data_IF_083672963044
#
_entry.id   IF_083672963044
#
_cell.length_a   1.000
_cell.length_b   1.000
_cell.length_c   1.000
_cell.angle_alpha   90.00
_cell.angle_beta   90.00
_cell.angle_gamma   90.00
#
_symmetry.space_group_name_H-M   'P 1'
#
loop_
_entity.id
_entity.type
_entity.pdbx_description
1 polymer ?
#
# COMPACT_ATOMS: atom_id res chain seq x y z
N UNK A 1 -8.48 19.66 4.31
CA UNK A 1 -9.26 19.05 3.75
C UNK A 1 -8.95 17.79 4.47
N UNK A 2 -10.45 16.61 4.24
CA UNK A 2 -9.89 15.24 5.10
C UNK A 2 -9.20 14.86 3.88
N UNK A 3 -8.32 14.36 4.12
CA UNK A 3 -6.98 13.31 3.20
C UNK A 3 -8.18 12.26 2.47
N UNK A 4 -7.93 11.76 1.07
CA UNK A 4 -8.22 10.73 0.47
C UNK A 4 -7.53 9.29 1.12
N UNK A 5 -8.75 8.87 1.61
CA UNK A 5 -8.07 7.56 2.36
C UNK A 5 -8.99 6.36 1.49
N UNK A 6 -7.77 5.51 1.32
CA UNK A 6 -7.84 3.66 0.58
C UNK A 6 -7.01 2.51 1.42
N UNK A 7 -7.83 1.51 1.54
CA UNK A 7 -6.37 -0.11 1.68
C UNK A 7 -5.44 -0.19 0.84
N UNK A 8 -4.33 -0.81 1.20
CA UNK A 8 -3.33 -0.74 0.40
C UNK A 8 -3.73 -2.23 -0.45
N UNK A 9 -4.21 -3.20 -0.20
CA UNK A 9 -5.05 -4.70 -0.63
C UNK A 9 -6.18 -4.32 -1.32
N UNK A 10 -6.40 -5.41 -1.97
CA UNK A 10 -7.55 -5.99 -2.83
C UNK A 10 -8.67 -6.55 -1.56
N UNK A 11 -8.29 -7.25 -0.46
CA UNK A 11 -9.17 -7.59 0.50
C UNK A 11 -9.50 -7.01 1.64
N UNK A 12 -10.01 -6.54 2.41
CA UNK A 12 -11.21 -5.83 3.23
C UNK A 12 -10.32 -5.99 4.35
N UNK A 13 -9.69 -7.23 4.65
CA UNK A 13 -9.09 -7.81 5.73
C UNK A 13 -8.25 -8.79 5.59
N UNK A 14 -6.95 -8.90 6.57
CA UNK A 14 -6.35 -9.48 6.85
C UNK A 14 -6.63 -11.19 6.53
N UNK A 15 -6.07 -12.04 6.53
CA UNK A 15 -6.41 -13.51 6.58
C UNK A 15 -5.69 -14.20 7.78
N UNK A 16 -6.33 -14.77 8.85
CA UNK A 16 -5.61 -15.48 10.20
C UNK A 16 -4.53 -16.07 9.84
N UNK A 17 -3.01 -15.67 10.42
CA UNK A 17 -1.94 -15.72 10.64
C UNK A 17 -0.86 -15.07 9.82
N UNK A 18 -1.61 -13.95 8.97
CA UNK A 18 -1.42 -12.84 8.35
C UNK A 18 -0.28 -11.94 9.25
N UNK A 19 0.78 -11.61 9.01
CA UNK A 19 1.69 -10.82 9.55
C UNK A 19 0.98 -8.94 8.79
N UNK A 20 1.32 -8.33 9.37
CA UNK A 20 0.51 -7.36 8.99
C UNK A 20 0.89 -5.85 9.95
N UNK A 21 1.15 -4.52 9.53
CA UNK A 21 1.98 -3.27 10.38
C UNK A 21 0.41 -2.52 11.07
N UNK A 22 0.80 -2.06 12.15
CA UNK A 22 -0.08 -2.27 12.78
C UNK A 22 0.79 -0.31 13.59
N UNK A 23 -0.09 0.32 14.32
CA UNK A 23 -0.09 1.70 14.96
C UNK A 23 -0.71 1.16 16.34
N UNK A 24 0.07 1.13 17.26
CA UNK A 24 -0.64 1.69 18.63
C UNK A 24 -1.66 2.71 18.84
N UNK A 25 -2.93 2.57 19.08
CA UNK A 25 -3.27 4.15 19.66
C UNK A 25 -3.41 4.29 20.65
N UNK A 26 -3.78 3.24 21.65
CA UNK A 26 -4.16 2.89 23.38
C UNK A 26 -3.79 1.80 24.03
N UNK A 27 -3.25 1.44 25.09
CA UNK A 27 -3.05 0.33 25.83
C UNK A 27 -3.95 0.28 27.00
N UNK A 28 -5.11 -0.53 26.67
CA UNK A 28 -6.30 -0.10 28.03
C UNK A 28 -6.02 -1.28 28.80
N UNK A 29 -6.48 -1.96 30.16
CA UNK A 29 -6.63 -3.05 31.14
C UNK A 29 -6.40 -4.64 30.00
N UNK A 30 -7.43 -4.65 29.22
CA UNK A 30 -7.94 -6.16 28.25
C UNK A 30 -7.16 -6.16 27.55
N UNK A 31 -6.24 -4.89 26.82
CA UNK A 31 -5.59 -5.04 25.46
C UNK A 31 -5.04 -4.09 25.04
N UNK A 32 -4.23 -3.55 24.08
CA UNK A 32 -3.75 -2.84 22.79
C UNK A 32 -4.97 -2.26 21.93
N UNK A 33 -5.60 -1.23 21.67
CA UNK A 33 -6.09 -0.92 20.39
C UNK A 33 -5.00 -0.28 19.61
N UNK A 34 -5.17 -0.90 18.34
CA UNK A 34 -4.41 -0.62 17.39
C UNK A 34 -5.06 -0.13 15.89
N UNK A 35 -4.28 0.58 15.19
CA UNK A 35 -5.04 0.35 13.66
C UNK A 35 -4.10 -0.17 12.83
N UNK A 36 -4.51 -0.68 12.04
CA UNK A 36 -4.49 -1.05 10.64
C UNK A 36 -3.77 -0.74 9.51
N UNK A 37 -2.80 -0.38 9.69
CA UNK A 37 -2.17 1.03 8.71
C UNK A 37 -2.15 0.75 7.17
N UNK A 38 -2.22 -0.69 6.86
CA UNK A 38 -2.51 -0.91 5.32
C UNK A 38 -4.03 -1.27 4.67
N UNK A 39 -4.86 -1.63 5.70
CA UNK A 39 -6.42 -1.82 5.90
C UNK A 39 -7.13 -0.40 6.18
N UNK A 40 -7.08 0.65 5.49
CA UNK A 40 -7.48 1.79 5.68
C UNK A 40 -7.93 2.46 7.44
N UNK A 41 -6.79 2.52 8.39
CA UNK A 41 -6.55 2.33 9.56
C UNK A 41 -7.94 1.53 10.46
N UNK A 42 -8.07 0.25 9.91
CA UNK A 42 -9.26 -0.55 11.05
C UNK A 42 -8.79 -0.19 12.10
N UNK A 43 -9.94 -0.95 13.17
CA UNK A 43 -9.65 -0.84 14.17
C UNK A 43 -8.76 -2.31 14.77
N UNK A 44 -8.28 -2.58 15.53
CA UNK A 44 -8.01 -3.90 15.65
C UNK A 44 -7.60 -3.85 16.93
N UNK A 45 -7.81 -4.60 18.24
CA UNK A 45 -7.97 -4.98 19.70
C UNK A 45 -6.44 -5.93 19.90
N UNK A 46 -5.44 -5.83 19.96
CA UNK A 46 -4.49 -6.86 20.87
C UNK A 46 -4.67 -7.46 22.12
N UNK A 47 -5.41 -8.40 22.51
CA UNK A 47 -5.50 -9.11 24.05
C UNK A 47 -4.18 -8.78 24.41
N UNK A 48 -4.04 -8.45 25.78
CA UNK A 48 -2.67 -8.07 26.97
C UNK A 48 -1.88 -9.81 26.58
N UNK A 49 -3.04 -10.60 27.18
CA UNK A 49 -2.13 -12.26 26.79
C UNK A 49 -0.90 -12.39 25.87
N UNK A 50 -1.75 -11.42 24.89
CA UNK A 50 -1.02 -11.88 23.28
C UNK A 50 -0.83 -10.95 22.78
N UNK A 51 -0.32 -9.44 23.32
CA UNK A 51 0.85 -8.61 23.08
C UNK A 51 2.56 -8.58 22.72
N UNK A 52 2.66 -9.91 23.99
CA UNK A 52 3.97 -10.42 23.83
C UNK A 52 4.21 -11.67 23.02
N UNK A 53 3.00 -12.57 22.65
CA UNK A 53 2.95 -13.77 21.76
C UNK A 53 2.79 -13.39 20.39
N UNK A 54 1.96 -12.36 20.22
CA UNK A 54 2.45 -11.86 18.80
C UNK A 54 3.40 -11.40 18.05
N UNK A 55 4.31 -10.29 19.12
CA UNK A 55 5.49 -10.19 19.11
C UNK A 55 6.50 -11.30 19.06
N UNK A 56 6.70 -11.90 19.77
CA UNK A 56 7.19 -13.59 20.09
C UNK A 56 7.29 -14.46 18.67
N UNK A 57 5.95 -14.32 18.32
CA UNK A 57 5.56 -15.72 16.84
C UNK A 57 5.83 -14.94 15.59
N UNK A 58 5.94 -13.97 15.61
CA UNK A 58 6.45 -13.12 14.36
C UNK A 58 8.57 -13.45 14.39
N UNK A 59 8.76 -14.48 13.63
CA UNK A 59 10.17 -14.42 13.37
C UNK A 59 11.00 -13.16 12.81
N UNK A 60 11.99 -12.79 13.16
CA UNK A 60 12.81 -11.60 12.61
C UNK A 60 12.67 -11.05 11.05
N UNK A 61 12.85 -12.55 10.37
CA UNK A 61 12.80 -12.56 8.97
C UNK A 61 11.58 -12.59 8.54
N UNK A 62 10.47 -12.34 9.23
CA UNK A 62 9.29 -12.51 8.61
C UNK A 62 8.50 -10.75 9.58
N UNK A 63 8.71 -10.02 10.25
CA UNK A 63 9.24 -8.58 10.31
C UNK A 63 9.74 -7.75 9.25
N UNK A 64 11.03 -8.37 8.76
CA UNK A 64 11.93 -7.86 7.84
C UNK A 64 10.65 -7.85 6.57
N UNK A 65 10.31 -8.62 6.29
CA UNK A 65 9.21 -9.23 5.09
C UNK A 65 8.50 -8.19 5.09
N UNK A 66 7.39 -8.22 6.24
CA UNK A 66 6.44 -6.93 6.57
C UNK A 66 6.33 -5.67 6.33
N UNK A 67 7.51 -4.96 7.04
CA UNK A 67 8.32 -4.01 6.78
C UNK A 67 8.48 -3.47 5.31
N UNK A 68 9.37 -3.98 4.47
CA UNK A 68 9.29 -4.57 3.24
C UNK A 68 7.85 -4.24 2.57
N UNK A 69 7.12 -4.82 2.62
CA UNK A 69 5.87 -4.95 2.32
C UNK A 69 5.45 -3.95 2.20
N UNK A 70 5.37 -3.19 3.49
CA UNK A 70 4.49 -2.12 4.04
C UNK A 70 5.47 -1.02 3.50
N UNK A 71 6.33 -0.96 3.57
CA UNK A 71 7.29 0.22 3.02
C UNK A 71 7.06 0.15 1.28
N UNK A 72 6.82 -0.73 0.55
CA UNK A 72 6.82 -0.92 -0.91
C UNK A 72 4.82 0.08 -1.04
N UNK A 73 4.37 -0.51 -0.46
CA UNK A 73 3.09 -0.42 -0.48
C UNK A 73 2.80 0.52 0.00
N UNK A 74 3.33 1.59 0.61
CA UNK A 74 2.88 2.65 1.20
C UNK A 74 4.15 3.95 0.04
N UNK A 75 4.25 3.49 -0.12
CA UNK A 75 5.33 3.91 -1.72
C UNK A 75 4.42 4.02 -2.96
N UNK A 76 3.53 2.91 -3.46
CA UNK A 76 2.45 2.74 -4.45
C UNK A 76 1.34 3.86 -4.28
N UNK A 77 0.88 3.35 -2.68
CA UNK A 77 -0.08 4.37 -1.92
C UNK A 77 -0.16 5.59 -2.22
N UNK A 78 1.65 6.23 -1.94
CA UNK A 78 1.95 7.58 -1.99
C UNK A 78 2.11 8.33 -3.67
N UNK A 79 1.97 7.32 -4.13
CA UNK A 79 1.74 7.69 -5.76
C UNK A 79 0.64 8.07 -6.14
N UNK A 80 -0.66 6.82 -5.66
CA UNK A 80 -1.50 6.78 -6.87
C UNK A 80 -2.18 7.68 -5.83
N UNK A 81 -2.16 8.53 -4.35
CA UNK A 81 -2.93 9.21 -3.54
C UNK A 81 -2.68 10.47 -4.55
N UNK A 82 -1.35 11.35 -4.63
CA UNK A 82 -0.44 12.29 -5.68
C UNK A 82 -1.74 12.48 -6.64
N UNK A 83 -1.33 10.83 -7.50
CA UNK A 83 -2.33 11.11 -8.65
C UNK A 83 -4.04 11.61 -8.31
N UNK A 84 -4.21 10.94 -7.92
CA UNK A 84 -6.02 11.37 -7.39
C UNK A 84 -6.09 12.75 -6.68
N UNK A 85 -4.70 13.34 -5.93
CA UNK A 85 -4.84 15.09 -5.93
C UNK A 85 -4.78 15.88 -6.82
N UNK A 86 -3.68 15.70 -7.95
CA UNK A 86 -3.76 16.16 -9.06
C UNK A 86 -5.04 16.12 -10.32
N UNK A 87 -5.49 15.16 -10.16
CA UNK A 87 -6.68 14.71 -10.88
C UNK A 87 -7.97 15.87 -10.22
N UNK A 88 -8.15 16.26 -9.00
CA UNK A 88 -8.97 17.02 -7.69
C UNK A 88 -9.96 15.81 -7.55
N UNK A 89 -9.78 14.37 -7.57
CA UNK A 89 -10.72 13.55 -6.67
C UNK A 89 -11.33 13.69 -5.50
N UNK A 90 -12.47 13.89 -5.12
CA UNK A 90 -13.47 14.35 -3.67
C UNK A 90 -13.87 13.36 -2.99
N UNK A 91 -13.69 11.92 -3.30
CA UNK A 91 -14.31 10.76 -3.08
C UNK A 91 -13.73 9.73 -2.97
N UNK A 92 -13.45 9.47 -1.45
CA UNK A 92 -12.98 7.81 -1.39
C UNK A 92 -13.18 6.62 -2.55
N UNK A 93 -14.14 6.58 -3.23
CA UNK A 93 -14.42 5.21 -3.87
C UNK A 93 -13.98 5.66 -5.33
N UNK A 94 -13.37 6.74 -5.87
CA UNK A 94 -12.70 7.53 -6.61
C UNK A 94 -11.35 6.61 -6.69
N UNK A 95 -10.68 6.92 -5.66
CA UNK A 95 -9.39 6.68 -5.08
C UNK A 95 -9.40 5.10 -4.99
N UNK A 96 -10.02 4.44 -4.13
CA UNK A 96 -10.33 3.15 -4.39
C UNK A 96 -10.38 2.49 -6.01
N UNK A 97 -11.31 3.35 -6.85
CA UNK A 97 -11.58 2.16 -7.95
C UNK A 97 -10.16 2.67 -8.97
N UNK A 98 -9.59 3.78 -8.86
CA UNK A 98 -8.15 3.76 -9.21
C UNK A 98 -7.19 2.54 -8.86
N UNK A 99 -6.91 2.26 -7.43
CA UNK A 99 -6.05 0.88 -7.08
C UNK A 99 -6.96 -0.58 -7.86
N UNK A 100 -8.36 -0.26 -7.68
CA UNK A 100 -8.58 -1.61 -8.29
C UNK A 100 -8.04 -1.61 -9.93
N UNK A 101 -8.20 -0.32 -10.38
CA UNK A 101 -7.64 -0.45 -12.39
C UNK A 101 -6.32 -0.42 -12.30
N UNK A 102 -5.38 -0.26 -10.93
CA UNK A 102 -4.50 -0.36 -11.69
C UNK A 102 -3.17 -1.63 -10.07
N UNK A 103 -3.67 -0.91 -8.60
CA UNK A 103 -2.12 -1.75 -8.16
C UNK A 103 -2.80 -3.08 -7.99
N UNK A 104 -4.21 -3.26 -7.83
CA UNK A 104 -4.63 -4.59 -7.64
C UNK A 104 -4.64 -5.44 -8.74
N UNK A 105 -4.87 -4.89 -10.09
CA UNK A 105 -4.47 -5.59 -11.27
C UNK A 105 -2.73 -6.28 -11.12
N UNK A 106 -2.44 -5.55 -10.87
CA UNK A 106 -0.87 -5.72 -10.45
C UNK A 106 -0.14 -6.88 -9.64
N UNK A 107 -1.04 -6.75 -8.71
CA UNK A 107 -1.07 -7.50 -7.22
C UNK A 107 -1.62 -8.96 -7.55
N UNK A 108 -2.87 -9.15 -8.75
CA UNK A 108 -3.41 -10.10 -8.80
C UNK A 108 -2.17 -10.81 -9.84
N UNK A 109 -1.64 -10.19 -11.13
CA UNK A 109 -1.08 -10.59 -11.45
C UNK A 109 -0.29 -11.36 -11.54
N UNK A 110 0.70 -11.13 -10.28
CA UNK A 110 2.05 -11.55 -9.99
C UNK A 110 1.41 -12.17 -8.51
N UNK A 111 0.44 -12.34 -8.38
CA UNK A 111 0.10 -12.79 -6.95
C UNK A 111 0.95 -12.84 -5.63
N UNK A 112 1.59 -11.78 -5.59
CA UNK A 112 1.91 -11.23 -4.68
C UNK A 112 1.95 -9.73 -4.02
N UNK A 113 0.61 -9.86 -3.39
CA UNK A 113 0.06 -8.66 -3.09
C UNK A 113 0.98 -7.75 -2.24
N UNK A 114 1.25 -6.41 -2.90
CA UNK A 114 1.76 -4.93 -2.45
C UNK A 114 3.20 -5.34 -2.67
N UNK A 115 3.66 -6.33 -3.47
CA UNK A 115 5.08 -6.45 -3.83
C UNK A 115 4.93 -6.50 -5.73
N UNK A 116 3.58 -6.74 -6.20
CA UNK A 116 3.30 -6.88 -7.76
C UNK A 116 3.26 -5.65 -8.26
N UNK A 117 2.30 -4.96 -7.28
CA UNK A 117 2.11 -3.39 -7.77
C UNK A 117 3.32 -2.06 -8.33
N UNK A 118 4.12 -2.86 -6.63
CA UNK A 118 5.65 -1.90 -6.98
C UNK A 118 6.74 -2.32 -7.45
N UNK A 119 6.63 -3.55 -7.86
CA UNK A 119 7.68 -4.22 -8.74
C UNK A 119 6.73 -3.38 -10.91
N UNK A 120 5.65 -3.96 -10.32
CA UNK A 120 5.13 -3.22 -11.85
C UNK A 120 6.19 -1.88 -11.96
N UNK A 121 5.55 -0.83 -10.92
CA UNK A 121 5.72 0.32 -11.45
C UNK A 121 6.63 1.13 -11.59
N UNK A 122 7.82 -0.01 -10.75
CA UNK A 122 9.91 0.29 -11.25
C UNK A 122 10.19 -0.31 -12.54
N UNK A 123 8.89 -0.76 -12.79
CA UNK A 123 9.41 -1.68 -14.19
C UNK A 123 9.11 -0.62 -15.25
N UNK A 124 8.11 -0.37 -14.71
CA UNK A 124 7.35 1.11 -15.69
C UNK A 124 8.10 2.66 -15.68
N UNK A 125 9.31 2.56 -15.20
CA UNK A 125 10.26 3.48 -15.37
C UNK A 125 10.94 3.29 -16.57
N UNK A 126 11.10 1.76 -16.61
CA UNK A 126 12.15 1.82 -18.30
C UNK A 126 11.09 1.08 -18.96
N UNK A 127 9.76 0.11 -19.27
CA UNK A 127 9.30 -0.11 -19.96
C UNK A 127 7.44 0.71 -19.32
N UNK A 128 7.35 2.24 -20.30
CA UNK A 128 6.07 2.21 -19.72
C UNK A 128 4.67 1.54 -20.47
N UNK A 129 5.08 0.56 -21.12
CA UNK A 129 4.15 -0.32 -22.02
C UNK A 129 3.74 -1.00 -21.16
N UNK A 130 3.96 -1.74 -20.24
CA UNK A 130 3.13 -2.41 -19.02
C UNK A 130 2.22 -1.52 -18.48
N UNK A 131 2.39 -0.34 -18.64
CA UNK A 131 1.08 0.46 -18.23
C UNK A 131 -0.05 0.08 -19.37
N UNK A 132 0.01 0.02 -20.30
CA UNK A 132 -1.14 -0.39 -21.14
C UNK A 132 -2.09 -1.31 -21.37
N UNK A 133 -2.03 -2.21 -20.21
CA UNK A 133 -2.45 -3.60 -19.81
C UNK A 133 -3.97 -3.04 -18.90
N UNK A 134 -3.21 -1.62 -18.33
CA UNK A 134 -4.38 -0.55 -17.68
C UNK A 134 -5.74 -0.42 -18.57
N UNK A 135 -6.72 -0.20 -17.38
CA UNK A 135 -8.35 1.04 -18.63
C UNK A 135 -7.57 2.02 -17.00
N UNK A 136 -7.19 2.84 -17.57
CA UNK A 136 -6.66 4.17 -17.37
C UNK A 136 -6.74 5.54 -18.14
N UNK A 137 -7.70 6.07 -17.97
CA UNK A 137 -7.85 7.66 -18.99
C UNK A 137 -6.40 7.98 -19.43
N UNK A 138 -6.34 8.60 -20.73
CA UNK A 138 -4.66 9.34 -20.91
C UNK A 138 -3.99 10.21 -19.75
N UNK A 139 -4.82 11.19 -19.25
CA UNK A 139 -4.95 12.14 -18.35
C UNK A 139 -4.26 11.57 -16.76
N UNK A 140 -4.62 10.46 -16.51
CA UNK A 140 -4.41 9.13 -14.99
C UNK A 140 -3.24 8.90 -15.69
N UNK A 141 -3.18 8.31 -16.98
CA UNK A 141 -1.43 7.90 -17.69
C UNK A 141 -0.27 8.47 -17.12
N UNK A 142 -0.33 9.60 -17.45
CA UNK A 142 0.17 10.55 -17.93
C UNK A 142 1.31 11.13 -16.42
N UNK A 143 0.10 11.79 -15.45
CA UNK A 143 -0.04 11.98 -14.25
C UNK A 143 0.80 10.98 -13.46
N UNK A 144 0.56 9.33 -13.60
CA UNK A 144 0.71 8.62 -13.07
C UNK A 144 2.70 7.74 -13.66
N UNK A 145 3.05 8.21 -14.54
CA UNK A 145 4.28 8.36 -15.20
C UNK A 145 5.14 8.97 -14.99
N UNK A 146 4.44 10.11 -14.85
CA UNK A 146 5.43 11.48 -14.26
C UNK A 146 6.10 11.10 -12.73
N UNK A 147 4.34 10.75 -11.91
CA UNK A 147 4.74 10.48 -10.49
C UNK A 147 5.51 9.22 -10.37
N UNK A 148 5.55 8.38 -11.23
CA UNK A 148 6.17 7.05 -10.50
C UNK A 148 7.96 7.14 -11.12
N UNK A 149 8.65 7.97 -12.54
CA UNK A 149 9.18 8.43 -12.54
C UNK A 149 10.47 9.86 -11.26
N UNK A 150 9.52 10.56 -10.99
CA UNK A 150 10.04 11.34 -9.80
C UNK A 150 9.80 10.63 -8.83
N UNK A 151 9.56 9.64 -8.37
CA UNK A 151 9.55 9.21 -7.05
C UNK A 151 10.36 7.85 -7.44
N UNK A 152 10.69 6.76 -7.94
CA UNK A 152 11.39 5.79 -8.21
C UNK A 152 12.40 5.76 -9.29
N UNK A 153 12.69 6.78 -9.82
CA UNK A 153 13.99 6.49 -10.64
C UNK A 153 15.02 6.82 -10.22
N UNK A 154 15.93 6.31 -10.09
CA UNK A 154 17.29 6.41 -9.26
C UNK A 154 17.56 7.57 -9.40
N UNK A 155 17.55 8.39 -8.43
CA UNK A 155 18.68 10.16 -8.31
C UNK A 155 20.04 9.26 -8.57
N UNK A 156 20.74 9.69 -9.62
CA UNK A 156 21.96 9.65 -10.01
C UNK A 156 22.73 10.49 -8.86
N UNK A 157 23.06 9.56 -7.83
CA UNK A 157 24.28 10.39 -6.55
C UNK A 157 25.92 10.86 -7.37
N UNK A 158 25.70 12.13 -7.53
CA UNK A 158 27.02 12.52 -7.86
C UNK A 158 28.33 11.67 -7.29
N UNK A 159 28.72 11.34 -7.74
CA UNK A 159 30.51 10.88 -6.57
C UNK A 159 31.38 11.57 -7.66
#
# INVERSE_FOLDING_TARGET
MPGLSCRFYQHKFPEVEDVVMVNVRSIAEMGAYVSLLEYNNIEGMILLRYIDLSKRRVSPEEAIKCEDKFTKSKTVYSILRHVAEVLEYTKDEQLESLFQRTAWVFDDKYKRPGYGAYDAFKHAVSDPSILDSLDLNEDEREVLINNINRRLTPQAVKI
#
